data_IF_615659302269
#
_entry.id   IF_615659302269
#
_cell.length_a   1.000
_cell.length_b   1.000
_cell.length_c   1.000
_cell.angle_alpha   90.00
_cell.angle_beta   90.00
_cell.angle_gamma   90.00
#
_symmetry.space_group_name_H-M   'P 1'
#
loop_
_entity.id
_entity.type
_entity.pdbx_description
1 polymer ?
#
# COMPACT_ATOMS: atom_id res chain seq x y z
N UNK A 1 32.11 15.61 -36.05
CA UNK A 1 32.54 13.90 -36.52
C UNK A 1 33.51 13.23 -35.37
N UNK A 2 33.05 12.48 -34.29
CA UNK A 2 33.70 11.38 -33.93
C UNK A 2 32.63 10.92 -33.18
N UNK A 3 33.33 9.47 -33.21
CA UNK A 3 32.45 8.15 -32.84
C UNK A 3 32.32 8.04 -31.26
N UNK A 4 31.60 7.71 -30.61
CA UNK A 4 31.75 7.20 -28.93
C UNK A 4 31.40 5.98 -29.06
N UNK A 5 32.59 5.35 -28.30
CA UNK A 5 32.86 3.88 -27.45
C UNK A 5 31.79 3.55 -26.73
N UNK A 6 31.29 2.21 -27.02
CA UNK A 6 30.54 1.81 -25.70
C UNK A 6 31.39 0.64 -25.43
N UNK A 7 31.51 1.05 -24.00
CA UNK A 7 32.30 0.63 -22.74
C UNK A 7 31.36 -0.33 -22.24
N UNK A 8 31.65 -1.91 -22.76
CA UNK A 8 31.48 -3.46 -21.90
C UNK A 8 31.05 -3.39 -20.11
N UNK A 9 30.39 -3.49 -19.36
CA UNK A 9 29.98 -3.61 -18.06
C UNK A 9 30.13 -4.90 -18.07
N UNK A 10 31.02 -6.01 -18.00
CA UNK A 10 31.68 -7.71 -17.36
C UNK A 10 30.20 -7.78 -16.00
N UNK A 11 29.18 -8.56 -15.62
CA UNK A 11 28.81 -8.95 -14.79
C UNK A 11 29.53 -9.99 -14.17
N UNK A 12 29.63 -9.85 -12.82
CA UNK A 12 30.06 -10.59 -11.75
C UNK A 12 29.28 -11.56 -11.35
N UNK A 13 29.52 -12.61 -11.73
CA UNK A 13 28.28 -13.82 -10.90
C UNK A 13 29.08 -14.59 -9.55
N UNK A 14 27.62 -14.31 -8.83
CA UNK A 14 28.39 -14.81 -7.03
C UNK A 14 28.47 -15.90 -6.85
N UNK A 15 29.58 -16.05 -5.94
CA UNK A 15 30.43 -17.50 -5.60
C UNK A 15 29.11 -18.52 -4.68
N UNK A 16 29.56 -19.76 -5.11
CA UNK A 16 28.82 -20.29 -4.10
C UNK A 16 29.78 -20.80 -2.91
N UNK A 17 28.81 -21.11 -2.07
CA UNK A 17 30.16 -21.45 -0.29
C UNK A 17 29.52 -22.68 0.15
N UNK A 18 30.43 -23.72 -0.26
CA UNK A 18 29.66 -25.02 0.33
C UNK A 18 29.89 -25.47 1.74
N UNK A 19 28.46 -25.93 2.43
CA UNK A 19 28.08 -26.16 3.72
C UNK A 19 28.96 -27.16 4.31
N UNK A 20 29.66 -27.22 5.00
CA UNK A 20 30.45 -29.00 5.57
C UNK A 20 29.51 -29.14 6.62
N UNK A 21 29.25 -30.03 7.06
CA UNK A 21 28.34 -31.29 7.71
C UNK A 21 29.85 -31.59 8.85
N UNK A 22 29.84 -31.34 9.80
CA UNK A 22 30.51 -32.15 10.84
C UNK A 22 29.57 -32.92 11.76
N UNK A 23 29.62 -34.65 11.43
CA UNK A 23 28.92 -35.31 11.74
C UNK A 23 29.87 -35.78 13.50
N UNK A 24 29.45 -35.37 14.40
CA UNK A 24 30.42 -36.28 15.87
C UNK A 24 28.86 -37.10 16.46
N UNK A 25 29.46 -38.31 16.46
CA UNK A 25 29.11 -39.35 16.77
C UNK A 25 29.22 -39.65 18.63
N UNK A 26 28.50 -39.65 19.35
CA UNK A 26 28.60 -39.73 20.44
C UNK A 26 27.92 -41.42 21.08
N UNK A 27 28.11 -42.40 21.21
CA UNK A 27 28.04 -43.23 21.75
C UNK A 27 27.89 -43.49 23.06
N UNK A 28 26.87 -43.24 24.26
CA UNK A 28 26.48 -43.40 25.58
C UNK A 28 25.71 -44.75 25.95
N UNK A 29 26.29 -45.59 26.68
CA UNK A 29 25.36 -46.83 26.94
C UNK A 29 24.20 -46.81 28.17
N UNK A 30 23.02 -47.06 28.03
CA UNK A 30 21.95 -47.85 28.70
C UNK A 30 21.80 -48.12 30.00
N UNK A 31 21.88 -47.77 31.09
CA UNK A 31 20.93 -48.30 32.28
C UNK A 31 19.40 -48.47 32.24
N UNK A 32 19.03 -50.05 32.04
CA UNK A 32 17.39 -50.79 32.61
C UNK A 32 17.03 -49.93 33.84
N UNK A 33 15.95 -49.26 33.67
CA UNK A 33 15.24 -49.06 34.52
C UNK A 33 13.63 -49.54 34.78
N UNK A 34 13.31 -49.97 35.72
CA UNK A 34 11.69 -51.03 35.34
C UNK A 34 10.08 -50.48 35.34
N UNK A 35 9.64 -50.45 34.91
CA UNK A 35 7.67 -50.52 34.66
C UNK A 35 7.41 -49.30 34.93
N UNK A 36 7.04 -48.64 34.35
CA UNK A 36 6.06 -46.82 34.66
C UNK A 36 4.80 -47.13 33.83
N UNK A 37 3.48 -47.71 34.17
CA UNK A 37 2.34 -47.41 33.85
C UNK A 37 2.07 -47.37 32.86
N UNK A 38 1.72 -46.89 31.36
CA UNK A 38 1.76 -46.07 30.63
C UNK A 38 0.23 -46.21 30.92
N UNK A 39 0.07 -44.26 30.80
CA UNK A 39 -1.25 -44.23 30.82
C UNK A 39 -1.61 -43.62 28.97
N UNK A 40 -2.72 -43.87 28.67
CA UNK A 40 -3.17 -43.81 27.47
C UNK A 40 -3.21 -42.01 27.42
N UNK A 41 -2.54 -41.14 26.51
CA UNK A 41 -3.12 -40.19 25.94
C UNK A 41 -4.82 -40.40 26.07
N UNK A 42 -5.24 -39.34 26.48
CA UNK A 42 -6.61 -38.68 25.94
C UNK A 42 -6.23 -37.72 24.57
N UNK A 43 -6.75 -38.47 23.22
CA UNK A 43 -6.51 -37.31 22.24
C UNK A 43 -7.83 -36.34 22.74
N UNK A 44 -7.71 -35.46 22.87
CA UNK A 44 -8.43 -34.27 22.77
C UNK A 44 -8.49 -33.80 21.61
N UNK A 45 -9.68 -33.94 20.64
CA UNK A 45 -9.75 -33.81 19.65
C UNK A 45 -10.16 -32.14 19.33
N UNK A 46 -9.30 -31.60 19.31
CA UNK A 46 -9.23 -30.39 19.08
C UNK A 46 -10.06 -30.03 17.33
N UNK A 47 -11.42 -29.93 17.97
CA UNK A 47 -12.17 -29.60 16.21
C UNK A 47 -11.52 -28.21 15.48
N UNK A 48 -10.44 -28.61 14.73
CA UNK A 48 -9.87 -27.18 13.91
C UNK A 48 -11.29 -27.03 13.07
N UNK A 49 -11.54 -25.19 13.57
CA UNK A 49 -12.57 -24.72 13.28
C UNK A 49 -11.99 -24.15 11.90
N UNK A 50 -12.84 -24.23 10.73
CA UNK A 50 -12.50 -24.07 9.34
C UNK A 50 -11.71 -22.66 9.61
N UNK A 51 -10.51 -22.60 8.89
CA UNK A 51 -10.24 -21.62 8.06
C UNK A 51 -11.04 -20.20 7.77
N UNK A 52 -11.51 -19.44 7.98
CA UNK A 52 -12.88 -18.23 7.11
C UNK A 52 -11.98 -17.97 5.88
N UNK A 53 -12.53 -18.16 5.07
CA UNK A 53 -12.21 -18.33 3.65
C UNK A 53 -11.71 -16.60 3.65
N UNK A 54 -10.31 -16.18 2.94
CA UNK A 54 -9.84 -15.07 2.72
C UNK A 54 -10.68 -13.68 2.54
N UNK A 55 -11.06 -13.27 2.90
CA UNK A 55 -12.15 -12.26 1.78
C UNK A 55 -11.28 -11.49 0.81
N UNK A 56 -12.45 -11.93 -0.34
CA UNK A 56 -12.19 -11.23 -1.57
C UNK A 56 -12.07 -9.44 -1.44
N UNK A 57 -11.31 -8.76 -1.69
CA UNK A 57 -11.47 -7.53 -1.63
C UNK A 57 -11.84 -6.28 -3.06
N UNK A 58 -12.01 -7.62 -4.24
CA UNK A 58 -12.13 -6.90 -5.46
C UNK A 58 -13.02 -5.84 -5.35
N UNK A 59 -14.27 -5.45 -4.55
CA UNK A 59 -15.17 -4.52 -4.35
C UNK A 59 -15.28 -3.59 -3.75
N UNK A 60 -13.95 -3.55 -2.70
CA UNK A 60 -13.74 -2.41 -2.15
C UNK A 60 -13.82 -1.23 -2.32
N UNK A 61 -13.77 -0.82 -3.39
CA UNK A 61 -13.62 0.47 -4.04
C UNK A 61 -14.70 0.68 -5.00
N UNK A 62 -15.81 -0.33 -4.94
CA UNK A 62 -17.20 0.11 -5.45
C UNK A 62 -17.90 1.12 -5.01
N UNK A 63 -17.41 1.41 -3.94
CA UNK A 63 -18.60 2.73 -2.91
C UNK A 63 -18.30 4.07 -3.92
N UNK A 64 -16.81 4.15 -4.16
CA UNK A 64 -16.45 5.23 -5.16
C UNK A 64 -16.92 5.71 -5.87
N UNK A 65 -17.46 4.82 -7.42
CA UNK A 65 -17.89 4.95 -8.49
C UNK A 65 -19.16 6.25 -8.61
N UNK A 66 -18.37 7.08 -9.72
CA UNK A 66 -19.11 8.26 -9.66
C UNK A 66 -18.43 9.48 -9.79
N UNK A 67 -19.52 10.56 -9.43
CA UNK A 67 -19.24 11.94 -9.46
C UNK A 67 -19.14 12.41 -8.17
N UNK A 68 -18.13 12.92 -7.29
CA UNK A 68 -17.99 13.77 -6.24
C UNK A 68 -17.51 15.27 -6.41
N UNK A 69 -18.37 15.99 -5.79
CA UNK A 69 -17.79 17.38 -4.97
C UNK A 69 -16.45 17.15 -4.03
N UNK A 70 -15.20 18.00 -4.45
CA UNK A 70 -14.01 17.63 -3.79
C UNK A 70 -13.79 18.71 -3.30
N UNK A 71 -13.38 18.82 -1.40
CA UNK A 71 -12.56 19.73 -0.95
C UNK A 71 -11.43 19.21 -0.65
N UNK A 72 -10.47 19.56 -0.72
CA UNK A 72 -8.69 19.43 -0.96
C UNK A 72 -8.17 20.24 0.34
N UNK A 73 -7.33 19.85 1.14
CA UNK A 73 -6.72 20.66 1.75
C UNK A 73 -5.15 20.03 1.61
N UNK A 74 -3.86 21.15 1.26
CA UNK A 74 -2.71 20.04 0.78
C UNK A 74 -1.67 20.75 1.61
N UNK A 75 -0.72 20.48 2.49
CA UNK A 75 0.46 21.18 3.20
C UNK A 75 1.15 21.46 2.33
N UNK A 76 2.20 22.53 2.40
CA UNK A 76 2.72 23.50 1.66
C UNK A 76 4.14 22.65 2.28
N UNK A 77 5.01 22.53 1.76
CA UNK A 77 6.70 22.26 1.81
C UNK A 77 6.67 21.16 3.38
N UNK A 78 5.81 20.18 2.89
CA UNK A 78 5.78 18.53 3.96
C UNK A 78 7.19 18.26 4.74
N UNK A 79 7.39 17.95 5.64
CA UNK A 79 8.81 17.27 6.21
C UNK A 79 9.27 18.47 6.17
N UNK A 80 9.14 20.05 6.16
CA UNK A 80 10.11 21.15 6.71
C UNK A 80 9.15 21.51 7.70
N UNK A 81 8.76 21.47 8.40
CA UNK A 81 7.64 21.74 9.80
C UNK A 81 6.89 23.18 9.29
N UNK A 82 6.63 23.42 7.86
CA UNK A 82 5.57 23.57 7.50
C UNK A 82 4.21 23.17 8.45
N UNK A 83 3.27 24.37 8.51
CA UNK A 83 2.06 24.42 9.22
C UNK A 83 0.86 24.76 8.04
N UNK A 84 2.02 25.68 6.89
CA UNK A 84 0.31 26.21 5.59
C UNK A 84 -0.23 24.86 5.16
N UNK A 85 -1.54 25.02 5.26
CA UNK A 85 -2.16 24.75 4.63
C UNK A 85 -2.94 25.56 3.31
N UNK A 86 -3.08 24.62 2.22
CA UNK A 86 -3.71 25.19 1.10
C UNK A 86 -4.69 24.33 0.71
N UNK A 87 -6.19 25.07 0.61
CA UNK A 87 -7.42 24.67 0.47
C UNK A 87 -7.79 24.79 -1.00
N UNK A 88 -8.32 24.17 -1.37
CA UNK A 88 -8.85 23.82 -2.94
C UNK A 88 -10.11 22.71 -3.07
N UNK A 89 -11.44 23.63 -4.36
CA UNK A 89 -12.69 22.72 -4.63
C UNK A 89 -12.80 22.46 -5.51
N UNK A 90 -13.13 21.36 -5.90
CA UNK A 90 -13.58 20.46 -7.57
C UNK A 90 -14.29 19.65 -7.53
N UNK A 91 -13.98 18.99 -8.15
CA UNK A 91 -14.47 17.25 -8.52
C UNK A 91 -13.45 16.28 -8.67
N UNK A 92 -14.30 15.48 -8.42
CA UNK A 92 -13.32 14.12 -8.27
C UNK A 92 -14.62 12.93 -9.56
N UNK A 93 -14.51 12.34 -10.41
CA UNK A 93 -15.11 11.64 -11.08
C UNK A 93 -14.49 10.10 -11.35
N UNK A 94 -14.84 8.60 -10.80
CA UNK A 94 -14.28 7.72 -10.60
C UNK A 94 -14.98 6.87 -11.86
N UNK A 95 -14.35 6.05 -12.72
CA UNK A 95 -15.11 5.40 -13.77
C UNK A 95 -14.48 3.90 -12.97
N UNK A 96 -15.43 2.62 -13.40
CA UNK A 96 -15.22 1.72 -13.54
C UNK A 96 -14.49 0.83 -14.63
N UNK A 97 -13.38 0.03 -14.67
CA UNK A 97 -12.23 -0.63 -15.40
C UNK A 97 -12.46 -2.25 -15.23
N UNK A 98 -12.39 -2.88 -16.04
CA UNK A 98 -12.33 -4.70 -15.77
C UNK A 98 -13.30 -5.16 -14.78
N UNK A 99 -14.36 -4.74 -15.04
CA UNK A 99 -15.77 -5.10 -14.12
C UNK A 99 -15.18 -4.59 -12.32
N UNK A 100 -14.59 -3.87 -11.99
CA UNK A 100 -14.15 -3.31 -10.77
C UNK A 100 -12.77 -3.58 -10.56
N UNK A 101 -12.41 -4.55 -10.89
CA UNK A 101 -10.74 -4.74 -10.64
C UNK A 101 -9.79 -4.22 -11.32
N UNK A 102 -10.39 -3.06 -11.80
CA UNK A 102 -9.73 -1.45 -11.84
C UNK A 102 -10.69 -0.60 -11.32
N UNK A 103 -10.21 0.82 -11.21
CA UNK A 103 -10.93 2.27 -11.26
C UNK A 103 -9.65 2.99 -11.99
N UNK A 104 -10.57 3.92 -12.43
CA UNK A 104 -9.80 5.35 -12.68
C UNK A 104 -10.30 6.61 -12.11
N UNK A 105 -9.20 6.99 -11.56
CA UNK A 105 -9.80 8.33 -10.62
C UNK A 105 -9.74 9.84 -11.14
N UNK A 106 -10.59 10.49 -11.87
CA UNK A 106 -10.25 11.91 -12.34
C UNK A 106 -10.49 13.04 -11.25
N UNK A 107 -9.15 13.97 -11.27
CA UNK A 107 -9.62 14.90 -10.12
C UNK A 107 -8.93 16.26 -10.68
N UNK A 108 -9.81 17.00 -10.77
CA UNK A 108 -9.65 18.20 -10.87
C UNK A 108 -10.19 19.58 -9.84
N UNK A 109 -9.23 20.24 -9.20
CA UNK A 109 -9.20 21.26 -8.08
C UNK A 109 -8.22 22.19 -8.62
N UNK A 110 -9.14 23.63 -8.15
CA UNK A 110 -8.76 24.89 -8.13
C UNK A 110 -8.90 25.42 -6.62
N UNK A 111 -7.75 26.41 -6.04
CA UNK A 111 -7.40 27.23 -5.25
C UNK A 111 -6.25 28.10 -5.50
N UNK A 112 -6.23 28.59 -4.36
CA UNK A 112 -5.06 30.19 -4.38
C UNK A 112 -4.05 29.69 -4.97
N UNK A 113 -3.41 28.75 -4.64
CA UNK A 113 -1.97 28.25 -5.63
C UNK A 113 -2.31 27.37 -6.89
N UNK A 114 -3.17 27.88 -7.30
CA UNK A 114 -3.80 27.39 -8.99
C UNK A 114 -4.38 26.35 -8.82
N UNK A 115 -4.46 25.39 -10.16
CA UNK A 115 -5.27 24.46 -11.08
C UNK A 115 -4.70 23.11 -10.41
N UNK A 116 -4.97 22.12 -10.00
CA UNK A 116 -4.85 20.93 -9.96
C UNK A 116 -5.61 19.49 -10.67
N UNK A 117 -4.88 19.15 -11.65
CA UNK A 117 -5.68 17.86 -11.89
C UNK A 117 -4.61 16.56 -12.01
N UNK A 118 -5.20 15.85 -11.61
CA UNK A 118 -4.36 14.51 -11.15
C UNK A 118 -5.39 13.29 -11.21
N UNK A 119 -4.53 12.10 -11.35
CA UNK A 119 -4.91 10.62 -11.87
C UNK A 119 -4.44 9.76 -11.29
N UNK A 120 -5.52 9.11 -10.56
CA UNK A 120 -5.24 7.63 -9.85
C UNK A 120 -5.97 6.54 -10.24
N UNK A 121 -4.65 5.39 -10.95
CA UNK A 121 -5.14 4.32 -11.62
C UNK A 121 -4.76 3.39 -10.86
N UNK A 122 -6.24 2.90 -10.55
CA UNK A 122 -5.87 1.65 -8.76
C UNK A 122 -6.13 0.21 -9.47
N UNK A 123 -5.60 -0.69 -9.11
CA UNK A 123 -5.37 -2.10 -9.94
C UNK A 123 -5.65 -2.91 -9.08
N UNK A 124 -6.83 -4.13 -8.98
CA UNK A 124 -6.75 -4.98 -7.67
C UNK A 124 -5.73 -6.39 -8.04
N UNK A 125 -4.91 -6.95 -7.52
CA UNK A 125 -4.20 -7.96 -7.74
C UNK A 125 -5.18 -9.35 -6.88
N UNK A 126 -5.82 -10.24 -7.79
CA UNK A 126 -6.56 -11.27 -6.84
C UNK A 126 -6.11 -12.59 -6.00
N UNK A 127 -4.30 -12.54 -6.28
CA UNK A 127 -3.28 -13.22 -6.22
C UNK A 127 -2.89 -13.01 -4.55
N UNK A 128 -2.38 -11.56 -4.90
CA UNK A 128 -2.35 -10.50 -3.11
C UNK A 128 -3.36 -10.30 -2.17
N UNK A 129 -4.57 -10.20 -3.11
CA UNK A 129 -5.80 -9.93 -2.65
C UNK A 129 -5.85 -8.18 -2.15
N UNK A 130 -4.80 -7.34 -2.41
CA UNK A 130 -4.47 -6.12 -2.57
C UNK A 130 -4.68 -5.12 -3.37
N UNK A 131 -4.85 -4.07 -3.33
CA UNK A 131 -4.88 -2.90 -4.57
C UNK A 131 -3.36 -2.19 -4.27
N UNK A 132 -2.98 -1.78 -5.71
CA UNK A 132 -2.28 -1.05 -6.06
C UNK A 132 -2.78 0.30 -6.12
N UNK A 133 -2.24 1.70 -5.92
CA UNK A 133 -2.90 2.94 -5.88
C UNK A 133 -1.95 3.85 -7.26
N UNK A 134 -1.55 4.05 -8.08
CA UNK A 134 -0.74 4.46 -8.88
C UNK A 134 -1.17 6.27 -9.27
N UNK A 135 -0.54 7.00 -8.94
CA UNK A 135 -0.59 8.55 -8.54
C UNK A 135 -0.09 9.13 -10.04
N UNK A 136 -0.93 10.00 -10.68
CA UNK A 136 0.21 10.89 -11.60
C UNK A 136 -0.86 12.26 -11.58
N UNK A 137 0.02 12.90 -11.73
CA UNK A 137 -0.67 14.53 -12.32
C UNK A 137 -0.24 15.16 -13.55
N UNK A 138 -0.86 16.44 -14.07
CA UNK A 138 -0.55 16.94 -15.25
C UNK A 138 0.56 17.42 -15.75
N UNK A 139 0.90 18.14 -14.87
CA UNK A 139 2.13 18.62 -14.73
C UNK A 139 4.02 17.82 -14.98
N UNK A 140 3.98 16.53 -14.18
CA UNK A 140 4.95 15.39 -14.33
C UNK A 140 4.78 14.51 -15.14
N UNK A 141 3.15 14.02 -15.76
CA UNK A 141 2.88 13.47 -17.10
C UNK A 141 3.56 11.80 -16.39
N UNK A 142 3.61 11.44 -14.89
CA UNK A 142 4.40 10.05 -14.92
C UNK A 142 3.86 9.36 -13.89
N UNK A 143 3.81 8.38 -13.46
CA UNK A 143 2.83 7.57 -12.43
C UNK A 143 3.79 7.75 -11.48
N UNK A 144 3.80 8.07 -10.14
CA UNK A 144 4.54 7.56 -8.85
C UNK A 144 4.82 6.23 -8.10
N UNK A 145 5.66 6.05 -7.69
CA UNK A 145 5.97 4.77 -7.21
C UNK A 145 4.35 4.32 -6.39
N UNK A 146 3.69 3.36 -6.37
CA UNK A 146 2.46 2.65 -6.25
C UNK A 146 2.20 2.81 -4.29
N UNK A 147 1.03 3.03 -4.18
CA UNK A 147 0.93 2.60 -2.70
C UNK A 147 0.24 1.45 -2.63
N UNK A 148 0.70 0.32 -1.94
CA UNK A 148 -0.13 -1.40 -1.82
C UNK A 148 -0.69 -1.40 -0.62
N UNK A 149 -1.72 -1.73 -0.44
CA UNK A 149 -2.77 -2.11 0.61
C UNK A 149 -4.01 -2.41 0.32
N UNK A 150 -5.28 -2.75 1.44
CA UNK A 150 -6.61 -3.44 1.57
C UNK A 150 -7.20 -2.69 2.89
N UNK A 151 -8.80 -2.70 2.36
CA UNK A 151 -9.70 -2.27 3.38
C UNK A 151 -9.40 -3.39 4.48
N UNK A 152 -9.86 -3.25 5.63
CA UNK A 152 -9.92 -3.65 7.36
C UNK A 152 -11.12 -3.25 7.40
N UNK A 153 -12.25 -3.58 7.97
CA UNK A 153 -13.43 -3.07 8.60
C UNK A 153 -13.83 -1.46 8.47
N UNK A 154 -13.95 -1.57 7.49
CA UNK A 154 -14.37 -0.33 6.49
C UNK A 154 -13.30 1.03 6.44
N UNK A 155 -11.73 0.49 6.30
CA UNK A 155 -11.13 1.17 6.23
C UNK A 155 -9.92 0.85 5.36
N UNK A 156 -9.26 1.63 4.71
CA UNK A 156 -8.25 1.35 3.48
C UNK A 156 -7.26 2.01 3.75
N UNK A 157 -6.04 1.05 3.84
CA UNK A 157 -4.63 1.34 3.99
C UNK A 157 -3.53 1.30 3.32
N UNK A 158 -2.94 2.12 2.54
CA UNK A 158 -2.00 2.10 1.36
C UNK A 158 -0.74 2.33 1.97
N UNK A 159 0.15 1.35 1.52
CA UNK A 159 2.09 1.65 1.73
C UNK A 159 2.49 2.02 1.02
N UNK A 160 3.24 2.81 0.55
CA UNK A 160 4.73 2.99 0.05
C UNK A 160 5.89 3.58 -0.02
N UNK A 161 7.14 3.71 -1.06
CA UNK A 161 7.95 4.49 -0.77
C UNK A 161 8.50 5.19 -1.77
N UNK A 162 8.42 6.83 -1.61
CA UNK A 162 8.76 7.93 -2.71
C UNK A 162 10.20 8.71 -2.24
N UNK A 163 10.51 9.29 -3.23
CA UNK A 163 11.48 10.43 -3.24
C UNK A 163 11.05 11.59 -2.40
N UNK A 164 10.80 12.51 -1.79
CA UNK A 164 11.17 14.49 -1.51
C UNK A 164 12.23 14.82 -1.53
N UNK A 165 12.39 15.85 -2.23
CA UNK A 165 13.56 16.42 -2.49
C UNK A 165 15.15 16.15 -2.41
N UNK A 166 15.11 14.85 -2.85
CA UNK A 166 16.23 13.87 -3.47
C UNK A 166 16.04 12.85 -1.98
N UNK A 167 15.23 12.93 -0.96
CA UNK A 167 15.37 12.02 0.35
C UNK A 167 14.22 10.90 -0.23
N UNK A 168 14.80 10.12 0.30
CA UNK A 168 13.41 8.62 0.54
C UNK A 168 12.65 8.77 1.76
N UNK A 169 11.55 8.47 1.23
CA UNK A 169 10.34 8.50 1.77
C UNK A 169 9.28 7.66 1.88
N UNK A 170 9.05 7.05 3.50
CA UNK A 170 7.64 6.53 2.97
C UNK A 170 6.55 7.05 3.10
N UNK A 171 5.41 6.83 1.93
CA UNK A 171 4.01 7.27 1.86
C UNK A 171 2.87 6.53 2.42
N UNK A 172 1.99 7.10 3.51
CA UNK A 172 1.13 6.22 3.79
C UNK A 172 -0.52 6.82 2.87
N UNK A 173 -1.41 6.31 2.68
CA UNK A 173 -2.49 6.86 1.95
C UNK A 173 -3.61 5.89 2.43
N UNK A 174 -4.92 7.31 3.38
CA UNK A 174 -5.69 6.47 4.11
C UNK A 174 -6.99 6.87 3.19
N UNK A 175 -7.86 5.62 3.62
CA UNK A 175 -9.41 6.02 3.00
C UNK A 175 -10.48 5.57 4.05
N UNK A 176 -11.11 6.61 4.96
CA UNK A 176 -11.85 6.11 5.49
C UNK A 176 -13.24 7.56 5.68
N UNK A 177 -14.25 6.73 6.89
CA UNK A 177 -15.25 7.68 7.10
C UNK A 177 -16.12 7.52 5.65
N UNK A 178 -16.36 6.45 5.37
CA UNK A 178 -16.80 5.87 3.96
C UNK A 178 -18.52 5.36 4.33
N UNK A 179 -18.81 6.57 3.81
CA UNK A 179 -20.51 6.33 3.66
C UNK A 179 -21.12 6.04 2.10
N UNK A 180 -22.62 5.95 2.44
CA UNK A 180 -22.83 5.73 0.28
C UNK A 180 -22.52 7.60 0.10
N UNK A 181 -22.71 8.68 0.58
CA UNK A 181 -22.43 9.88 0.26
C UNK A 181 -21.19 10.29 0.13
N UNK A 182 -20.35 10.58 1.52
CA UNK A 182 -18.90 10.75 1.64
C UNK A 182 -17.67 9.55 2.18
N UNK A 183 -16.76 10.46 1.88
CA UNK A 183 -15.45 9.80 2.35
C UNK A 183 -14.49 10.54 2.45
N UNK A 184 -13.17 10.21 2.89
CA UNK A 184 -12.13 10.69 3.24
C UNK A 184 -10.98 10.54 2.90
N UNK A 185 -9.65 10.53 1.75
CA UNK A 185 -8.73 10.61 1.76
C UNK A 185 -7.20 11.76 2.60
N UNK A 186 -6.36 10.76 3.03
CA UNK A 186 -5.21 11.28 3.57
C UNK A 186 -4.34 10.48 3.31
N UNK A 187 -3.55 11.42 2.88
CA UNK A 187 -1.97 10.87 2.41
C UNK A 187 -0.82 11.72 3.82
N UNK A 188 -0.13 10.64 4.17
CA UNK A 188 0.94 10.85 5.09
C UNK A 188 2.31 10.47 4.48
N UNK A 189 3.27 11.62 4.81
CA UNK A 189 4.94 11.26 4.31
C UNK A 189 5.46 10.88 6.06
N UNK A 190 6.71 10.09 5.94
CA UNK A 190 7.29 9.61 7.08
C UNK A 190 8.69 9.61 6.43
N UNK A 191 10.25 10.24 7.15
CA UNK A 191 11.55 10.27 6.40
C UNK A 191 11.75 9.64 8.11
N UNK A 192 11.43 8.99 9.14
CA UNK A 192 11.69 8.04 10.18
C UNK A 192 11.77 6.74 9.87
N UNK A 193 11.39 6.16 8.95
CA UNK A 193 11.35 4.60 8.48
C UNK A 193 9.76 4.60 8.61
N UNK A 194 8.46 5.10 8.94
CA UNK A 194 6.87 4.91 9.33
C UNK A 194 7.21 5.14 11.13
N UNK A 195 8.09 5.46 12.14
CA UNK A 195 8.41 6.04 13.05
C UNK A 195 6.88 7.12 13.47
N UNK A 196 6.87 8.47 12.93
CA UNK A 196 6.38 9.50 12.93
C UNK A 196 5.82 9.58 11.34
N UNK A 197 4.71 10.41 11.52
CA UNK A 197 3.80 10.57 10.00
C UNK A 197 3.39 11.93 9.87
N UNK A 198 3.59 12.88 9.28
CA UNK A 198 3.17 13.96 8.60
C UNK A 198 1.86 13.89 7.84
N UNK A 199 0.47 14.39 8.10
CA UNK A 199 -0.68 14.84 7.11
C UNK A 199 -0.38 15.83 6.15
N UNK A 200 -0.17 15.40 4.72
CA UNK A 200 0.16 16.22 3.64
C UNK A 200 -0.93 16.78 2.74
N UNK A 201 -1.54 15.87 2.85
CA UNK A 201 -2.84 15.84 1.86
C UNK A 201 -4.19 15.47 2.32
N UNK A 202 -5.35 16.04 2.49
CA UNK A 202 -6.59 15.82 2.65
C UNK A 202 -7.95 16.10 1.89
N UNK A 203 -8.35 14.82 1.45
CA UNK A 203 -9.42 14.86 0.60
C UNK A 203 -10.69 14.64 1.27
N UNK A 204 -11.84 15.15 0.85
CA UNK A 204 -13.52 15.20 1.49
C UNK A 204 -14.53 15.12 0.63
N UNK A 205 -14.61 14.16 0.15
CA UNK A 205 -15.59 13.93 -1.18
C UNK A 205 -16.82 13.93 -0.38
N UNK A 206 -17.76 14.36 -1.27
CA UNK A 206 -19.64 14.26 -0.94
C UNK A 206 -20.33 14.03 -2.10
N UNK A 207 -20.96 12.64 -2.24
CA UNK A 207 -21.33 12.24 -3.48
C UNK A 207 -22.38 13.69 -4.33
N UNK A 208 -22.01 13.80 -6.06
CA UNK A 208 -23.19 14.40 -6.69
C UNK A 208 -24.24 13.61 -6.92
N UNK A 209 -25.21 14.18 -6.65
CA UNK A 209 -26.77 14.13 -7.25
C UNK A 209 -27.00 13.92 -8.77
N UNK A 210 -27.08 12.81 -9.81
CA UNK A 210 -27.49 12.70 -10.90
C UNK A 210 -28.57 13.48 -11.01
#
# INVERSE_FOLDING_TARGET
MHPLDPGHARMNAPGHWPLRFLMCGLVVASPHHPGFAQQKPVAASESAQPAATPRDGQHDFDFEIGTWKTHLKRLQHPLSSSSTWVEYEGTSVVSKIWDGRANLVELEVDGPAGHIEGLSLRLYDPAARQWSLNFSNSRSGTLTPPTIGEFKNGRGEFYGQDTLDGRAIFVRFVISNITENSCRFEQSFSADGGKTWEINWIATDTRMKD
#
